data_IF_853772604153
#
_entry.id   IF_853772604153
#
_cell.length_a   1.000
_cell.length_b   1.000
_cell.length_c   1.000
_cell.angle_alpha   90.00
_cell.angle_beta   90.00
_cell.angle_gamma   90.00
#
_symmetry.space_group_name_H-M   'P 1'
#
loop_
_entity.id
_entity.type
_entity.pdbx_description
1 polymer ?
#
# COMPACT_ATOMS: atom_id res chain seq x y z
N UNK A 1 36.08 -0.10 3.76
CA UNK A 1 34.71 -0.03 2.48
C UNK A 1 33.75 0.45 2.83
N UNK A 2 32.53 1.41 2.60
CA UNK A 2 31.17 1.59 2.45
C UNK A 2 30.98 0.06 1.79
N UNK A 3 29.94 -0.68 1.84
CA UNK A 3 29.51 -1.62 1.61
C UNK A 3 28.50 -1.15 1.06
N UNK A 4 27.91 -1.22 -0.54
CA UNK A 4 26.88 -0.69 -1.17
C UNK A 4 25.53 -1.33 -0.30
N UNK A 5 24.42 -0.30 -0.12
CA UNK A 5 23.43 -0.82 0.26
C UNK A 5 22.93 -2.09 -0.85
N UNK A 6 22.39 -3.13 -0.39
CA UNK A 6 21.48 -4.01 -0.93
C UNK A 6 20.63 -3.59 -2.07
N UNK A 7 20.12 -2.77 -2.19
CA UNK A 7 19.02 -2.04 -2.34
C UNK A 7 19.45 -0.58 -3.58
N UNK A 8 18.82 -0.10 -4.37
CA UNK A 8 18.15 1.21 -4.89
C UNK A 8 17.13 1.69 -4.74
N UNK A 9 16.72 2.80 -4.68
CA UNK A 9 15.48 3.80 -4.92
C UNK A 9 15.30 3.47 -6.37
N UNK A 10 14.02 3.55 -6.74
CA UNK A 10 13.50 3.49 -8.05
C UNK A 10 13.33 5.10 -8.70
N UNK A 11 14.22 5.30 -9.34
CA UNK A 11 14.30 6.37 -10.54
C UNK A 11 13.21 6.98 -10.79
N UNK A 12 12.27 6.42 -11.02
CA UNK A 12 10.86 6.71 -11.73
C UNK A 12 10.11 7.65 -10.82
N UNK A 13 10.30 7.16 -9.40
CA UNK A 13 9.04 7.20 -8.48
C UNK A 13 9.48 8.62 -7.36
N UNK A 14 8.55 9.02 -6.83
CA UNK A 14 9.08 9.81 -5.32
C UNK A 14 8.86 9.40 -4.34
N UNK A 15 10.03 9.69 -3.37
CA UNK A 15 9.83 9.02 -1.83
C UNK A 15 9.78 10.10 -0.85
N UNK A 16 8.94 9.44 -0.03
CA UNK A 16 8.89 10.59 1.50
C UNK A 16 8.74 9.73 2.40
N UNK A 17 8.11 10.78 3.61
CA UNK A 17 7.96 9.74 5.23
C UNK A 17 7.16 8.85 5.21
N UNK A 18 6.03 8.60 3.76
CA UNK A 18 5.06 7.65 3.87
C UNK A 18 5.51 6.45 2.90
N UNK A 19 6.32 6.65 1.95
CA UNK A 19 6.43 5.90 1.03
C UNK A 19 7.81 6.12 0.14
N UNK A 20 8.10 4.77 -0.28
CA UNK A 20 9.12 4.71 -1.16
C UNK A 20 8.83 3.59 -1.79
N UNK A 21 9.37 3.36 -3.36
CA UNK A 21 9.65 2.60 -4.44
C UNK A 21 11.33 2.35 -4.37
N UNK A 22 11.53 0.94 -4.22
CA UNK A 22 12.91 0.35 -4.42
C UNK A 22 13.12 -0.87 -5.09
N UNK A 23 14.31 -1.28 -5.24
CA UNK A 23 14.68 -2.41 -6.09
C UNK A 23 15.87 -3.30 -4.89
N UNK A 24 15.42 -4.41 -4.90
CA UNK A 24 16.57 -5.35 -4.31
C UNK A 24 16.47 -6.68 -5.24
N UNK A 25 17.98 -7.11 -4.73
CA UNK A 25 17.99 -8.95 -5.83
C UNK A 25 17.49 -9.59 -4.36
N UNK A 26 16.86 -10.81 -4.68
CA UNK A 26 16.22 -12.09 -3.34
C UNK A 26 15.65 -13.55 -4.47
N UNK A 27 15.24 -14.38 -3.90
CA UNK A 27 14.87 -15.36 -4.57
C UNK A 27 13.34 -15.88 -4.13
N UNK A 28 12.88 -15.92 -5.34
CA UNK A 28 11.12 -16.17 -5.24
C UNK A 28 10.77 -17.84 -6.25
N UNK A 29 10.17 -18.31 -5.75
CA UNK A 29 9.84 -19.39 -5.98
C UNK A 29 11.05 -20.21 -6.65
N UNK A 30 12.33 -20.30 -6.58
CA UNK A 30 13.56 -20.85 -6.64
C UNK A 30 13.80 -19.74 -7.93
N UNK A 31 13.95 -19.12 -8.09
CA UNK A 31 14.11 -18.51 -9.38
C UNK A 31 14.95 -16.97 -8.70
N UNK A 32 16.46 -16.77 -8.94
CA UNK A 32 17.20 -15.63 -8.89
C UNK A 32 15.90 -14.03 -9.50
N UNK A 33 15.35 -13.05 -8.39
CA UNK A 33 14.79 -11.90 -9.18
C UNK A 33 14.96 -10.87 -8.84
N UNK A 34 14.49 -9.64 -9.33
CA UNK A 34 14.39 -8.32 -8.98
C UNK A 34 13.14 -7.70 -8.10
N UNK A 35 13.02 -7.71 -6.78
CA UNK A 35 11.86 -7.08 -6.39
C UNK A 35 12.07 -6.21 -6.65
N UNK A 36 10.80 -5.32 -6.73
CA UNK A 36 10.42 -4.04 -7.17
C UNK A 36 8.98 -3.80 -6.11
N UNK A 37 9.58 -3.34 -4.74
CA UNK A 37 8.93 -3.34 -3.71
C UNK A 37 8.19 -1.76 -3.77
N UNK A 38 6.86 -1.86 -3.19
CA UNK A 38 6.14 -0.52 -2.45
C UNK A 38 6.29 -0.90 -1.44
N UNK A 39 7.29 0.24 -0.55
CA UNK A 39 6.85 0.22 0.83
C UNK A 39 6.54 1.20 1.11
N UNK A 40 5.30 0.79 2.38
CA UNK A 40 4.61 2.55 2.67
C UNK A 40 3.97 1.68 4.24
N UNK A 41 3.59 3.21 5.19
CA UNK A 41 3.51 3.15 6.36
C UNK A 41 2.21 2.56 6.73
N UNK A 42 1.94 1.74 7.71
CA UNK A 42 0.39 1.03 8.14
C UNK A 42 -0.90 2.23 8.20
N UNK A 43 -0.49 3.64 8.48
CA UNK A 43 -1.34 4.55 8.22
C UNK A 43 -1.56 5.00 6.51
N UNK A 44 -0.95 4.97 5.56
CA UNK A 44 -1.09 4.76 4.25
C UNK A 44 -2.32 3.91 4.10
N UNK A 45 -1.49 2.90 4.30
CA UNK A 45 -2.29 1.57 3.65
C UNK A 45 -3.95 1.94 4.82
N UNK A 46 -3.95 1.86 5.91
CA UNK A 46 -5.07 2.34 6.49
C UNK A 46 -6.18 3.30 5.41
N UNK A 47 -5.60 4.46 5.14
CA UNK A 47 -6.00 5.31 4.07
C UNK A 47 -6.62 4.92 2.71
N UNK A 48 -5.45 4.27 2.16
CA UNK A 48 -5.99 3.42 1.38
C UNK A 48 -7.34 2.40 1.13
N UNK A 49 -7.16 1.69 2.31
CA UNK A 49 -8.34 1.02 2.66
C UNK A 49 -9.47 1.66 3.14
N UNK A 50 -10.23 2.51 3.68
CA UNK A 50 -10.76 3.19 3.86
C UNK A 50 -11.75 4.06 2.49
N UNK A 51 -10.79 4.41 1.77
CA UNK A 51 -10.74 4.63 0.10
C UNK A 51 -11.42 3.61 -0.46
N UNK A 52 -10.86 2.71 -0.58
CA UNK A 52 -11.29 1.21 -1.35
C UNK A 52 -12.58 0.90 -0.53
N UNK A 53 -12.80 0.78 0.87
CA UNK A 53 -14.23 0.33 1.28
C UNK A 53 -15.15 1.14 0.71
N UNK A 54 -15.41 2.58 1.16
CA UNK A 54 -15.92 3.74 0.75
C UNK A 54 -15.91 3.62 -0.70
N UNK A 55 -15.43 3.45 -1.57
CA UNK A 55 -15.64 3.30 -3.07
C UNK A 55 -16.54 2.22 -3.61
N UNK A 56 -15.87 0.59 -3.05
CA UNK A 56 -17.31 -0.53 -2.64
C UNK A 56 -18.55 -0.26 -2.27
N UNK A 57 -19.06 -0.10 -0.96
CA UNK A 57 -19.78 0.70 -0.95
C UNK A 57 -21.14 1.89 -1.38
N UNK A 58 -19.96 2.79 -2.24
CA UNK A 58 -20.98 3.48 -3.68
C UNK A 58 -21.29 2.77 -4.45
N UNK A 59 -20.64 1.95 -4.78
CA UNK A 59 -20.94 0.99 -5.80
C UNK A 59 -22.31 0.00 -5.55
N UNK A 60 -21.95 -0.38 -4.66
CA UNK A 60 -23.21 -1.09 -4.23
C UNK A 60 -24.59 0.20 -4.08
N UNK A 61 -24.58 1.13 -3.54
CA UNK A 61 -25.60 2.10 -3.53
C UNK A 61 -26.08 2.51 -4.80
N UNK A 62 -25.09 2.91 -6.00
CA UNK A 62 -25.37 3.22 -7.08
C UNK A 62 -24.69 2.44 -8.25
N UNK A 63 -25.36 1.39 -9.18
CA UNK A 63 -24.65 0.63 -10.00
C UNK A 63 -24.14 0.65 -11.32
N UNK A 64 -24.89 2.49 -11.43
CA UNK A 64 -24.34 2.93 -12.41
C UNK A 64 -23.17 3.89 -12.41
N UNK A 65 -22.71 3.95 -11.11
CA UNK A 65 -21.06 4.24 -10.73
C UNK A 65 -20.00 3.44 -10.88
N UNK A 66 -19.14 3.78 -11.98
CA UNK A 66 -17.55 3.11 -12.09
C UNK A 66 -16.83 3.67 -11.89
N UNK A 67 -16.67 4.60 -10.82
CA UNK A 67 -15.29 5.60 -9.91
C UNK A 67 -14.92 6.59 -11.33
N UNK A 68 -14.13 6.66 -11.58
CA UNK A 68 -13.55 7.94 -12.32
C UNK A 68 -14.11 7.63 -13.94
N UNK A 69 -14.72 6.20 -13.78
CA UNK A 69 -14.97 5.92 -16.08
C UNK A 69 -16.37 6.34 -16.12
N UNK A 70 -17.17 6.93 -14.73
CA UNK A 70 -18.41 6.80 -14.79
C UNK A 70 -19.37 7.85 -16.08
N UNK A 71 -19.84 8.00 -16.48
CA UNK A 71 -20.60 8.45 -17.83
C UNK A 71 -22.10 9.41 -16.93
N UNK A 72 -21.59 9.77 -15.77
CA UNK A 72 -23.16 10.42 -14.90
C UNK A 72 -22.88 11.68 -15.02
N UNK A 73 -24.42 12.39 -15.27
CA UNK A 73 -24.05 14.02 -14.82
C UNK A 73 -23.51 14.21 -13.80
N UNK A 74 -22.64 15.60 -13.85
CA UNK A 74 -21.85 16.48 -12.49
C UNK A 74 -22.44 16.25 -11.40
N UNK A 75 -23.59 16.80 -11.85
CA UNK A 75 -24.72 16.90 -10.50
C UNK A 75 -24.94 15.39 -9.75
N UNK A 76 -25.16 14.62 -10.52
CA UNK A 76 -25.15 12.88 -9.89
C UNK A 76 -23.67 12.55 -8.92
N UNK A 77 -22.85 13.20 -9.84
CA UNK A 77 -21.31 12.86 -9.57
C UNK A 77 -20.96 13.61 -8.32
N UNK A 78 -21.23 14.66 -8.20
CA UNK A 78 -21.06 15.95 -6.78
C UNK A 78 -21.49 14.93 -5.68
N UNK A 79 -23.49 14.56 -6.01
CA UNK A 79 -23.64 13.80 -4.81
C UNK A 79 -23.23 12.96 -4.31
N UNK A 80 -22.47 11.47 -5.17
CA UNK A 80 -21.84 10.55 -4.58
C UNK A 80 -20.81 10.34 -4.13
N UNK A 81 -20.08 11.75 -4.66
CA UNK A 81 -18.81 12.15 -4.09
C UNK A 81 -19.05 13.02 -2.69
N UNK A 82 -20.08 13.39 -2.67
CA UNK A 82 -20.35 13.88 -1.11
C UNK A 82 -20.76 12.96 -0.03
N UNK A 83 -21.28 11.58 -0.27
CA UNK A 83 -21.90 10.23 -0.26
C UNK A 83 -20.82 10.02 -0.04
N UNK A 84 -19.94 9.46 -0.06
CA UNK A 84 -18.36 8.82 -0.41
C UNK A 84 -17.84 9.49 1.04
N UNK A 85 -17.64 10.69 0.70
CA UNK A 85 -16.93 11.45 1.88
C UNK A 85 -17.77 11.41 3.37
N UNK A 86 -19.18 11.48 3.31
CA UNK A 86 -20.33 10.84 4.73
C UNK A 86 -19.21 9.37 5.10
N UNK A 87 -19.50 8.49 4.06
CA UNK A 87 -19.18 7.02 4.64
C UNK A 87 -17.69 6.86 4.96
N UNK A 88 -17.09 7.50 4.13
CA UNK A 88 -15.33 7.74 4.68
C UNK A 88 -15.13 8.14 6.47
N UNK A 89 -16.20 9.30 6.88
CA UNK A 89 -16.23 9.80 8.06
C UNK A 89 -16.63 9.02 9.19
N UNK A 90 -18.00 8.13 8.60
CA UNK A 90 -18.69 6.89 9.42
C UNK A 90 -17.40 6.01 9.54
N UNK A 91 -16.55 5.67 9.05
CA UNK A 91 -15.34 4.40 8.95
C UNK A 91 -14.16 4.99 9.92
N UNK A 92 -14.19 6.62 10.13
CA UNK A 92 -13.17 7.00 10.52
C UNK A 92 -13.52 6.56 12.29
N UNK A 93 -14.75 7.34 12.61
CA UNK A 93 -15.30 7.90 13.64
C UNK A 93 -15.88 6.43 14.63
N UNK A 94 -16.22 5.38 13.84
CA UNK A 94 -16.76 4.36 14.14
C UNK A 94 -15.42 3.34 15.07
N UNK A 95 -14.23 3.54 14.25
CA UNK A 95 -13.35 2.97 14.05
C UNK A 95 -13.31 1.06 13.45
N UNK A 96 -14.63 1.11 12.65
CA UNK A 96 -15.10 -0.25 12.26
C UNK A 96 -13.91 -0.53 11.35
N UNK A 97 -13.30 0.04 10.89
CA UNK A 97 -12.12 -0.21 9.90
C UNK A 97 -10.55 -0.51 11.03
N UNK A 98 -10.05 -1.60 10.75
CA UNK A 98 -8.45 -1.76 11.64
C UNK A 98 -7.41 -2.75 9.87
N UNK A 99 -6.60 -2.35 10.45
CA UNK A 99 -5.62 -3.14 9.42
C UNK A 99 -4.41 -3.43 10.35
N UNK A 100 -3.77 -4.40 9.54
CA UNK A 100 -2.46 -5.20 10.27
C UNK A 100 -1.26 -4.91 9.13
N UNK A 101 -0.19 -5.38 9.69
CA UNK A 101 0.88 -4.70 8.72
C UNK A 101 0.58 -6.20 7.67
N UNK A 102 1.44 -6.13 6.29
CA UNK A 102 0.99 -7.09 5.42
C UNK A 102 2.17 -7.14 4.38
N UNK A 103 2.49 -8.17 3.95
CA UNK A 103 3.80 -7.83 2.54
C UNK A 103 2.42 -9.10 1.36
N UNK A 104 2.54 -8.48 0.45
CA UNK A 104 1.99 -9.30 -0.61
C UNK A 104 2.74 -9.28 -2.05
N UNK A 105 2.71 -10.80 -2.68
CA UNK A 105 3.26 -10.66 -4.37
C UNK A 105 2.35 -10.35 -5.09
N UNK A 106 2.66 -9.49 -5.76
CA UNK A 106 1.54 -9.43 -7.02
C UNK A 106 1.94 -10.22 -8.00
N UNK A 107 1.64 -11.55 -8.19
CA UNK A 107 1.69 -12.65 -8.77
C UNK A 107 0.67 -12.53 -10.40
N UNK A 108 0.28 -11.24 -10.29
CA UNK A 108 -0.41 -11.03 -11.92
C UNK A 108 0.66 -10.24 -12.89
N UNK A 109 1.26 -9.66 -12.33
CA UNK A 109 2.38 -8.88 -13.02
C UNK A 109 3.07 -9.33 -14.26
N UNK A 110 2.61 -8.67 -15.48
CA UNK A 110 3.12 -9.36 -16.85
C UNK A 110 4.70 -9.32 -17.28
N UNK A 111 5.13 -8.40 -16.15
CA UNK A 111 6.74 -7.48 -16.74
C UNK A 111 7.78 -9.01 -16.96
N UNK A 112 7.27 -10.42 -16.88
CA UNK A 112 8.56 -11.07 -17.02
C UNK A 112 8.88 -11.73 -15.56
N UNK A 113 9.33 -13.26 -15.91
CA UNK A 113 9.82 -14.21 -14.88
C UNK A 113 10.96 -13.57 -13.63
N UNK A 114 11.39 -12.15 -14.32
CA UNK A 114 12.78 -11.99 -13.15
C UNK A 114 12.43 -10.97 -12.27
N UNK A 115 11.18 -10.32 -12.72
CA UNK A 115 10.81 -9.37 -12.05
C UNK A 115 9.37 -9.76 -11.04
N UNK A 116 9.44 -9.22 -9.88
CA UNK A 116 8.14 -9.35 -8.76
C UNK A 116 8.11 -8.41 -8.13
N UNK A 117 6.56 -7.88 -7.95
CA UNK A 117 6.18 -6.69 -6.93
C UNK A 117 5.94 -6.84 -6.06
N UNK A 118 5.97 -6.43 -4.89
CA UNK A 118 6.09 -6.58 -3.87
C UNK A 118 5.49 -5.71 -3.16
N UNK A 119 3.97 -5.67 -1.72
CA UNK A 119 3.75 -4.63 -1.53
C UNK A 119 3.74 -4.69 0.06
N UNK A 120 4.64 -3.82 0.72
CA UNK A 120 4.83 -4.41 2.22
C UNK A 120 4.13 -2.85 2.42
N UNK A 121 3.29 -3.25 3.79
CA UNK A 121 3.08 -1.98 4.84
C UNK A 121 2.94 -2.67 6.53
N UNK A 122 4.29 -1.65 6.86
CA UNK A 122 4.55 -1.39 7.75
C UNK A 122 4.16 -0.75 9.16
N UNK A 123 4.10 -0.84 10.28
CA UNK A 123 3.71 -0.29 11.22
C UNK A 123 5.03 0.50 11.63
N UNK A 124 5.37 0.95 10.99
CA UNK A 124 6.52 2.24 11.60
C UNK A 124 6.03 3.25 11.32
N UNK A 125 7.19 4.39 11.71
CA UNK A 125 7.14 5.99 11.98
C UNK A 125 7.11 6.59 10.48
N UNK A 126 8.22 6.21 9.74
CA UNK A 126 8.23 6.82 8.71
C UNK A 126 8.92 6.04 7.65
N UNK A 127 8.80 5.73 6.92
CA UNK A 127 10.08 5.09 5.78
C UNK A 127 10.78 5.97 5.75
N UNK A 128 11.90 5.25 6.11
CA UNK A 128 13.57 5.79 5.67
C UNK A 128 14.47 4.99 5.54
N UNK A 129 15.88 4.96 5.51
CA UNK A 129 17.06 4.02 4.65
C UNK A 129 16.99 2.95 5.74
N UNK A 130 16.87 3.30 7.15
CA UNK A 130 17.27 2.14 8.17
C UNK A 130 16.03 1.05 7.93
N UNK A 131 14.68 1.74 7.89
CA UNK A 131 13.57 0.62 7.84
C UNK A 131 14.05 -0.03 6.33
N UNK A 132 14.60 0.41 5.72
CA UNK A 132 14.17 -0.28 4.29
C UNK A 132 15.71 -1.39 4.65
N UNK A 133 16.25 -0.79 4.72
CA UNK A 133 17.84 -1.63 5.20
C UNK A 133 17.14 -3.05 6.18
N UNK A 134 16.24 -2.29 7.30
CA UNK A 134 16.19 -4.14 7.82
C UNK A 134 14.96 -4.65 7.72
N UNK A 135 14.16 -3.92 6.82
CA UNK A 135 13.41 -5.42 5.40
C UNK A 135 14.06 -6.39 5.13
N UNK A 136 14.90 -5.23 3.69
CA UNK A 136 15.93 -5.87 3.09
C UNK A 136 17.25 -7.17 3.88
N UNK A 137 17.50 -7.06 4.90
CA UNK A 137 18.33 -7.62 5.60
C UNK A 137 17.45 -8.44 5.89
N UNK A 138 16.27 -8.34 6.93
CA UNK A 138 15.58 -9.47 7.45
C UNK A 138 14.61 -10.69 6.37
N UNK A 139 14.22 -10.00 5.46
CA UNK A 139 13.72 -10.78 4.21
C UNK A 139 14.72 -11.96 3.36
N UNK A 140 15.95 -11.16 2.70
CA UNK A 140 16.96 -12.41 2.85
C UNK A 140 17.34 -13.23 3.58
N UNK A 141 17.37 -13.03 4.87
CA UNK A 141 18.17 -13.83 6.08
C UNK A 141 16.98 -14.77 6.15
N UNK A 142 15.60 -14.63 5.68
CA UNK A 142 14.47 -15.66 6.07
C UNK A 142 13.95 -15.37 7.63
N UNK A 143 14.05 -14.15 8.28
CA UNK A 143 13.79 -13.68 9.55
C UNK A 143 12.70 -12.71 9.60
N UNK A 144 12.12 -12.11 8.87
CA UNK A 144 11.20 -11.22 8.65
C UNK A 144 9.98 -11.73 9.30
N UNK A 145 9.21 -10.98 10.18
CA UNK A 145 8.08 -11.22 10.33
C UNK A 145 6.58 -10.08 10.28
N UNK A 146 5.77 -9.89 9.88
CA UNK A 146 5.00 -8.92 10.48
C UNK A 146 4.33 -9.10 11.64
N UNK A 147 3.66 -7.88 12.25
CA UNK A 147 3.16 -7.77 13.25
C UNK A 147 1.64 -7.81 13.44
N UNK A 148 1.35 -8.87 13.76
CA UNK A 148 -0.08 -9.19 13.33
C UNK A 148 -1.49 -8.61 14.14
N UNK A 149 -0.67 -7.45 15.06
CA UNK A 149 -1.47 -6.37 15.86
C UNK A 149 -2.41 -5.70 14.61
N UNK A 150 -3.57 -5.56 15.44
CA UNK A 150 -4.73 -5.02 14.43
C UNK A 150 -4.55 -3.16 15.25
N UNK A 151 -4.39 -2.03 13.72
CA UNK A 151 -4.29 -0.84 13.94
C UNK A 151 -5.60 -0.46 13.72
N UNK A 152 -5.62 0.86 14.26
CA UNK A 152 -6.24 1.90 13.53
C UNK A 152 -5.46 3.11 14.18
N UNK A 153 -6.08 4.03 12.80
CA UNK A 153 -5.36 5.32 12.94
C UNK A 153 -6.37 6.72 12.73
N UNK A 154 -5.90 7.62 13.80
CA UNK A 154 -6.84 8.93 13.51
C UNK A 154 -6.39 9.36 12.63
N UNK A 155 -7.55 10.28 12.00
CA UNK A 155 -6.98 11.26 11.23
C UNK A 155 -6.16 12.25 10.90
N UNK A 156 -5.09 12.11 10.20
CA UNK A 156 -4.02 13.53 9.87
C UNK A 156 -4.97 14.65 10.02
N UNK A 157 -4.42 15.20 11.16
CA UNK A 157 -5.37 16.50 11.17
C UNK A 157 -4.77 17.95 10.22
#
# INVERSE_FOLDING_TARGET
>A
MLETAPWAYNPDEEYNEDFASFFFLGKYKNKDVVFIVVFITLGVHYSITIDETAEEEMRKLYPEYNGKDSKLSNDTMEAILEHKAEIKGKLLLEKNLQVQEFMDFDDDFEGGDQIVILKVALNIYEVNEEEIDKFVKSFQNNTFKLDETLYSFRPIR
#
